data_IF_712750136448
#
_entry.id   IF_712750136448
#
_cell.length_a   1.000
_cell.length_b   1.000
_cell.length_c   1.000
_cell.angle_alpha   90.00
_cell.angle_beta   90.00
_cell.angle_gamma   90.00
#
_symmetry.space_group_name_H-M   'P 1'
#
loop_
_entity.id
_entity.type
_entity.pdbx_description
1 polymer ?
#
# COMPACT_ATOMS: atom_id res chain seq x y z
N UNK A 1 -8.09 12.81 -12.58
CA UNK A 1 -8.61 11.78 -12.53
C UNK A 1 -7.43 10.25 -13.36
N UNK A 2 -6.53 9.63 -12.35
CA UNK A 2 -6.29 8.88 -12.52
C UNK A 2 -7.23 7.15 -13.26
N UNK A 3 -6.38 6.53 -14.11
CA UNK A 3 -7.46 5.38 -14.39
C UNK A 3 -8.12 4.96 -13.72
N UNK A 4 -7.54 4.82 -12.26
CA UNK A 4 -8.30 4.10 -11.48
C UNK A 4 -9.60 4.84 -11.00
N UNK A 5 -9.37 5.86 -11.04
CA UNK A 5 -10.79 7.08 -10.45
C UNK A 5 -11.86 7.01 -10.95
N UNK A 6 -11.54 6.66 -12.36
CA UNK A 6 -12.93 6.51 -13.51
C UNK A 6 -13.64 4.87 -13.13
N UNK A 7 -12.85 4.00 -12.35
CA UNK A 7 -13.08 2.78 -12.35
C UNK A 7 -14.40 2.58 -11.30
N UNK A 8 -13.88 3.56 -10.41
CA UNK A 8 -14.59 3.60 -8.71
C UNK A 8 -15.53 4.37 -8.83
N UNK A 9 -16.07 5.54 -9.85
CA UNK A 9 -16.99 6.59 -9.84
C UNK A 9 -18.66 5.65 -9.38
N UNK A 10 -18.59 4.60 -10.09
CA UNK A 10 -19.97 3.91 -9.99
C UNK A 10 -19.50 3.00 -8.72
N UNK A 11 -19.08 2.99 -7.78
CA UNK A 11 -19.13 1.88 -7.11
C UNK A 11 -19.84 2.19 -5.38
N UNK A 12 -20.19 3.66 -5.32
CA UNK A 12 -21.02 4.52 -4.52
C UNK A 12 -19.62 4.99 -3.57
N UNK A 13 -18.05 4.53 -3.77
CA UNK A 13 -17.24 5.02 -2.82
C UNK A 13 -16.99 6.66 -3.18
N UNK A 14 -16.64 7.07 -1.88
CA UNK A 14 -16.36 8.37 -2.23
C UNK A 14 -14.82 8.72 -2.24
N UNK A 15 -14.50 8.85 -3.47
CA UNK A 15 -12.95 9.06 -4.00
C UNK A 15 -12.42 10.33 -3.80
N UNK A 16 -11.45 10.77 -3.45
CA UNK A 16 -10.64 11.72 -3.34
C UNK A 16 -9.46 11.38 -4.35
N UNK A 17 -8.79 12.39 -5.36
CA UNK A 17 -7.64 12.09 -5.38
C UNK A 17 -6.19 13.14 -4.75
N UNK A 18 -5.86 13.14 -4.33
CA UNK A 18 -4.85 14.00 -4.29
C UNK A 18 -3.41 13.94 -5.04
N UNK A 19 -3.65 15.21 -5.77
CA UNK A 19 -2.74 15.30 -6.72
C UNK A 19 -1.09 15.31 -6.10
N UNK A 20 0.00 14.19 -6.63
CA UNK A 20 1.10 13.84 -6.55
C UNK A 20 1.82 15.03 -6.83
N UNK A 21 2.67 16.03 -6.16
CA UNK A 21 3.65 16.74 -6.68
C UNK A 21 4.69 16.60 -5.95
N UNK A 22 5.82 15.83 -6.20
CA UNK A 22 7.33 16.07 -5.47
C UNK A 22 7.04 15.38 -4.05
N UNK A 23 8.28 15.16 -3.45
CA UNK A 23 7.95 14.97 -2.10
C UNK A 23 7.40 15.75 -0.42
N UNK A 24 6.90 17.09 -1.06
CA UNK A 24 5.53 17.24 -0.53
C UNK A 24 4.55 17.28 0.21
N UNK A 25 4.15 16.24 -1.03
CA UNK A 25 2.60 15.92 -0.83
C UNK A 25 1.79 14.99 0.08
N UNK A 26 2.70 14.49 0.17
CA UNK A 26 2.51 12.67 1.14
C UNK A 26 2.23 13.62 2.53
N UNK A 27 3.10 13.58 3.24
CA UNK A 27 2.71 14.45 4.58
C UNK A 27 2.61 16.20 4.35
N UNK A 28 2.33 16.82 3.10
CA UNK A 28 1.92 18.08 2.84
C UNK A 28 0.13 18.34 3.11
N UNK A 29 0.31 19.65 2.83
CA UNK A 29 -1.05 20.65 3.01
C UNK A 29 -2.07 19.64 2.48
N UNK A 30 -1.75 19.16 1.17
CA UNK A 30 -2.69 18.96 0.46
C UNK A 30 -3.42 17.48 0.95
N UNK A 31 -2.45 16.60 1.24
CA UNK A 31 -3.13 15.37 1.58
C UNK A 31 -3.81 15.40 3.23
N UNK A 32 -3.89 16.39 3.82
CA UNK A 32 -3.99 16.64 5.15
C UNK A 32 -5.49 17.04 5.01
N UNK A 33 -5.68 18.28 3.85
CA UNK A 33 -6.59 18.65 3.41
C UNK A 33 -7.86 17.88 3.15
N UNK A 34 -7.33 17.32 1.87
CA UNK A 34 -8.38 15.81 1.31
C UNK A 34 -8.25 14.82 2.60
N UNK A 35 -8.03 14.42 3.46
CA UNK A 35 -8.25 13.58 4.29
C UNK A 35 -8.98 13.60 5.29
N UNK A 36 -8.96 15.20 6.08
CA UNK A 36 -10.02 15.99 6.64
C UNK A 36 -11.16 16.44 5.99
N UNK A 37 -11.50 16.55 4.92
CA UNK A 37 -12.56 16.54 3.93
C UNK A 37 -13.36 15.17 3.59
N UNK A 38 -12.20 13.95 3.48
CA UNK A 38 -13.19 13.23 3.69
C UNK A 38 -13.77 12.37 4.79
N UNK A 39 -12.74 12.46 5.97
CA UNK A 39 -13.92 12.35 7.32
C UNK A 39 -14.61 13.42 7.79
N UNK A 40 -14.43 14.63 7.11
CA UNK A 40 -15.90 14.99 7.88
C UNK A 40 -17.26 14.76 6.93
N UNK A 41 -16.87 15.30 5.40
CA UNK A 41 -18.13 15.16 4.88
C UNK A 41 -18.17 14.03 4.49
N UNK A 42 -17.65 12.94 3.99
CA UNK A 42 -17.87 11.61 3.64
C UNK A 42 -18.29 10.80 4.89
N UNK A 43 -18.04 10.73 5.99
CA UNK A 43 -18.07 10.22 6.85
C UNK A 43 -17.47 8.58 7.25
N UNK A 44 -17.20 8.17 6.45
CA UNK A 44 -16.62 6.71 6.02
C UNK A 44 -16.30 6.27 6.78
N UNK A 45 -16.97 4.38 6.67
CA UNK A 45 -17.14 3.47 7.73
C UNK A 45 -15.16 3.02 7.22
N UNK A 46 -15.19 3.01 5.85
CA UNK A 46 -13.61 2.64 5.82
C UNK A 46 -12.93 3.82 5.09
N UNK A 47 -12.14 3.52 5.17
CA UNK A 47 -10.76 4.96 4.39
C UNK A 47 -9.73 3.25 3.74
N UNK A 48 -9.64 3.62 2.72
CA UNK A 48 -8.82 2.58 1.91
C UNK A 48 -7.52 4.05 1.11
N UNK A 49 -6.31 3.69 1.46
CA UNK A 49 -5.57 4.72 0.79
C UNK A 49 -4.43 3.96 -0.34
N UNK A 50 -4.31 4.43 -1.36
CA UNK A 50 -3.41 3.72 -2.85
C UNK A 50 -2.53 4.85 -2.38
N UNK A 51 -1.25 4.44 -1.87
CA UNK A 51 -0.31 5.59 -2.27
C UNK A 51 0.74 5.04 -3.55
N UNK A 52 0.51 6.03 -4.55
CA UNK A 52 1.30 5.97 -5.87
C UNK A 52 2.53 5.38 -5.55
N UNK A 53 3.29 4.30 -6.86
CA UNK A 53 4.70 3.44 -6.35
C UNK A 53 6.01 4.68 -6.02
N UNK A 54 5.86 5.38 -5.92
CA UNK A 54 6.92 6.51 -5.33
C UNK A 54 6.94 7.14 -3.99
N UNK A 55 5.75 6.80 -3.14
CA UNK A 55 5.13 7.28 -1.95
C UNK A 55 6.10 6.21 -1.01
N UNK A 56 6.37 7.31 -0.02
CA UNK A 56 6.76 6.57 1.29
C UNK A 56 5.82 6.19 2.13
N UNK A 57 5.80 4.68 2.39
CA UNK A 57 4.70 4.20 3.03
C UNK A 57 5.09 4.62 4.86
N UNK A 58 5.94 4.81 4.87
CA UNK A 58 6.46 4.98 6.95
C UNK A 58 5.77 6.49 6.75
N UNK A 59 5.55 7.58 5.77
CA UNK A 59 4.92 8.96 6.42
C UNK A 59 4.08 8.83 6.21
N UNK A 60 2.89 8.06 5.39
CA UNK A 60 1.48 7.97 5.04
C UNK A 60 1.40 7.24 6.69
N UNK A 61 1.73 6.39 6.98
CA UNK A 61 1.75 5.86 8.31
C UNK A 61 2.21 6.39 9.27
N UNK A 62 2.77 7.51 9.37
CA UNK A 62 2.87 8.12 10.74
C UNK A 62 1.82 9.05 10.62
N UNK A 63 1.58 9.86 9.82
CA UNK A 63 0.58 10.54 9.44
C UNK A 63 -1.23 10.06 9.83
N UNK A 64 -1.16 9.06 9.72
CA UNK A 64 -2.54 8.39 9.90
C UNK A 64 -2.47 8.03 11.60
N UNK A 65 -1.37 7.60 11.88
CA UNK A 65 -1.44 7.16 13.56
C UNK A 65 -1.09 8.34 14.11
N UNK A 66 -0.75 9.63 13.69
CA UNK A 66 -0.50 10.95 14.44
C UNK A 66 -1.77 11.13 15.17
N UNK A 67 -1.56 11.68 16.81
CA UNK A 67 -1.88 11.92 17.89
C UNK A 67 -3.58 12.80 17.54
N UNK A 68 -3.65 13.88 16.57
CA UNK A 68 -4.63 14.39 15.68
C UNK A 68 -5.72 13.54 14.91
N UNK A 69 -5.17 12.04 14.70
CA UNK A 69 -6.13 11.51 13.81
C UNK A 69 -6.50 10.47 14.89
N UNK A 70 -6.25 10.25 15.85
CA UNK A 70 -6.62 8.82 16.48
C UNK A 70 -7.92 9.16 17.08
N UNK A 71 -8.84 9.97 17.27
CA UNK A 71 -10.17 10.08 17.35
C UNK A 71 -11.11 9.45 16.46
N UNK A 72 -10.13 9.20 15.10
CA UNK A 72 -11.05 9.53 14.07
C UNK A 72 -10.44 8.38 12.59
N UNK A 73 -9.57 7.52 13.03
CA UNK A 73 -8.85 6.66 12.14
C UNK A 73 -8.24 5.72 13.11
N UNK A 74 -9.45 3.86 12.87
CA UNK A 74 -8.42 3.00 13.15
C UNK A 74 -7.43 2.75 12.66
N UNK A 75 -6.07 2.30 12.21
CA UNK A 75 -5.29 1.84 11.00
C UNK A 75 -5.07 0.38 11.86
N UNK A 76 -5.89 -0.40 10.77
CA UNK A 76 -6.30 -1.49 11.02
C UNK A 76 -4.94 -2.52 10.39
N UNK A 77 -4.92 -2.67 9.15
CA UNK A 77 -3.45 -3.31 8.09
C UNK A 77 -2.93 -2.68 6.99
N UNK A 78 -2.18 -2.67 6.89
CA UNK A 78 -1.61 -2.63 5.57
C UNK A 78 -1.01 -3.71 4.41
N UNK A 79 -1.26 -3.37 3.65
CA UNK A 79 -1.13 -4.21 2.55
C UNK A 79 -0.21 -4.00 1.46
N UNK A 80 0.83 -4.35 0.69
CA UNK A 80 1.59 -4.96 -0.13
C UNK A 80 1.11 -6.24 -1.47
N UNK A 81 0.93 -5.56 -2.53
CA UNK A 81 0.97 -6.63 -3.70
C UNK A 81 2.17 -6.82 -4.40
N UNK A 82 2.35 -8.07 -4.28
CA UNK A 82 3.97 -8.44 -4.98
C UNK A 82 3.77 -9.66 -6.03
N UNK A 83 4.19 -9.36 -7.09
CA UNK A 83 4.42 -10.52 -7.94
C UNK A 83 6.27 -11.05 -7.54
N UNK A 84 6.19 -12.70 -6.91
CA UNK A 84 7.37 -13.15 -6.88
C UNK A 84 8.56 -12.81 -7.58
N UNK A 85 8.44 -12.72 -9.17
CA UNK A 85 9.15 -12.69 -10.00
C UNK A 85 10.16 -11.65 -9.68
N UNK A 86 9.96 -10.74 -9.48
CA UNK A 86 10.43 -9.27 -9.18
C UNK A 86 11.71 -9.61 -7.44
N UNK A 87 11.44 -10.77 -7.13
CA UNK A 87 12.54 -11.26 -6.05
C UNK A 87 14.22 -11.61 -6.78
N UNK A 88 13.46 -12.04 -8.23
CA UNK A 88 14.42 -12.77 -8.92
C UNK A 88 15.16 -11.60 -10.03
N UNK A 89 14.75 -10.44 -9.46
CA UNK A 89 15.43 -8.90 -10.23
C UNK A 89 15.75 -8.49 -9.39
N UNK A 90 17.52 -8.48 -9.85
CA UNK A 90 18.66 -7.53 -8.75
C UNK A 90 17.99 -5.90 -8.78
N UNK A 91 17.74 -5.13 -9.95
CA UNK A 91 17.22 -4.23 -10.16
C UNK A 91 16.21 -3.74 -8.85
N UNK A 92 15.05 -4.46 -8.85
CA UNK A 92 13.96 -4.67 -7.82
C UNK A 92 14.32 -4.86 -6.51
N UNK A 93 14.90 -5.60 -6.45
CA UNK A 93 15.50 -6.09 -5.02
C UNK A 93 16.81 -5.15 -4.17
N UNK A 94 17.60 -4.49 -5.29
CA UNK A 94 18.34 -3.32 -5.05
C UNK A 94 17.55 -1.67 -4.75
N UNK A 95 16.14 -1.80 -5.16
CA UNK A 95 15.36 -0.60 -5.32
C UNK A 95 14.75 -0.34 -3.79
N UNK A 96 15.46 0.81 -3.10
CA UNK A 96 14.78 1.26 -1.53
C UNK A 96 12.99 1.53 -1.45
N UNK A 97 12.85 1.65 -2.70
CA UNK A 97 10.63 1.80 -2.44
C UNK A 97 10.31 0.47 -2.15
N UNK A 98 10.98 -0.43 -2.97
CA UNK A 98 10.24 -1.79 -3.23
C UNK A 98 10.67 -2.43 -1.68
N UNK A 99 11.54 -2.34 -1.23
CA UNK A 99 11.77 -2.95 0.04
C UNK A 99 11.16 -1.92 1.41
N UNK A 100 11.07 -0.96 1.13
CA UNK A 100 10.15 -0.17 2.13
C UNK A 100 8.57 -0.65 1.87
N UNK A 101 8.14 -0.41 1.07
CA UNK A 101 6.54 -1.52 0.53
C UNK A 101 6.51 -2.48 1.25
N UNK A 102 7.36 -3.22 1.37
CA UNK A 102 7.02 -4.50 1.76
C UNK A 102 7.43 -4.62 3.43
N UNK A 103 8.52 -3.77 3.86
CA UNK A 103 8.93 -3.52 5.41
C UNK A 103 7.70 -3.24 5.82
N UNK A 104 7.09 -2.03 5.28
CA UNK A 104 5.69 -1.31 5.70
C UNK A 104 4.08 -2.40 5.92
N UNK A 105 4.27 -3.74 5.66
CA UNK A 105 3.26 -3.97 4.89
C UNK A 105 2.72 -5.05 6.14
N UNK A 106 1.63 -5.18 6.66
CA UNK A 106 1.46 -6.17 7.80
C UNK A 106 0.67 -7.42 6.85
N UNK A 107 0.30 -7.24 5.73
CA UNK A 107 0.21 -8.51 4.65
C UNK A 107 0.77 -8.47 3.34
N UNK A 108 1.49 -9.27 3.12
CA UNK A 108 1.80 -9.57 1.83
C UNK A 108 1.35 -10.75 1.07
N UNK A 109 0.32 -9.59 0.14
CA UNK A 109 0.13 -10.62 -0.85
C UNK A 109 0.64 -10.97 -2.15
N UNK A 110 1.34 -12.41 -2.98
CA UNK A 110 1.54 -12.75 -3.69
C UNK A 110 0.71 -12.66 -4.90
N UNK A 111 0.80 -11.94 -6.15
CA UNK A 111 0.01 -11.96 -6.89
C UNK A 111 1.00 -12.75 -8.22
N UNK A 112 -0.15 -12.69 -9.53
CA UNK A 112 0.32 -13.57 -10.69
C UNK A 112 0.79 -15.15 -10.56
N UNK A 113 -0.16 -15.20 -9.43
CA UNK A 113 0.46 -16.91 -9.30
C UNK A 113 0.35 -17.77 -10.19
N UNK A 114 -0.55 -17.73 -11.27
CA UNK A 114 -0.76 -17.76 -13.16
C UNK A 114 0.85 -17.94 -13.72
N UNK A 115 1.48 -17.16 -13.28
CA UNK A 115 3.01 -16.60 -13.97
C UNK A 115 3.63 -17.20 -12.74
N UNK A 116 3.93 -17.70 -11.83
CA UNK A 116 4.90 -18.29 -10.69
C UNK A 116 5.54 -19.52 -11.44
N UNK A 117 6.74 -19.22 -11.47
CA UNK A 117 7.70 -20.32 -11.35
C UNK A 117 8.14 -20.78 -10.35
N UNK A 118 8.75 -22.35 -10.62
CA UNK A 118 9.43 -22.71 -8.76
C UNK A 118 10.52 -21.97 -8.24
N UNK A 119 11.21 -21.46 -9.28
CA UNK A 119 12.55 -19.92 -9.06
C UNK A 119 11.84 -18.75 -8.04
N UNK A 120 10.64 -18.20 -9.20
CA UNK A 120 9.99 -17.57 -7.94
C UNK A 120 9.54 -17.71 -6.84
N UNK A 121 9.05 -18.81 -6.46
CA UNK A 121 8.29 -19.54 -5.13
C UNK A 121 9.47 -19.49 -4.66
N UNK A 122 10.61 -20.26 -4.77
CA UNK A 122 11.63 -20.39 -4.39
C UNK A 122 12.43 -19.40 -3.41
N UNK A 123 12.18 -18.00 -3.88
CA UNK A 123 12.89 -16.51 -3.80
C UNK A 123 11.83 -15.78 -3.10
N UNK A 124 10.47 -16.32 -3.06
CA UNK A 124 9.64 -15.82 -2.07
C UNK A 124 9.69 -16.27 -0.87
N UNK A 125 9.81 -17.71 -0.90
CA UNK A 125 9.87 -18.21 0.24
C UNK A 125 11.25 -17.89 1.51
N UNK A 126 12.26 -17.75 0.40
CA UNK A 126 14.09 -17.20 0.95
C UNK A 126 13.46 -16.08 1.76
N UNK A 127 12.82 -14.81 0.68
CA UNK A 127 12.55 -13.68 1.41
C UNK A 127 11.52 -13.94 2.50
N UNK A 128 10.37 -14.68 2.23
CA UNK A 128 9.75 -14.59 3.70
C UNK A 128 10.73 -14.99 4.81
N UNK A 129 11.19 -15.83 4.75
CA UNK A 129 12.07 -16.81 6.00
C UNK A 129 13.01 -15.96 6.42
N UNK A 130 13.52 -14.87 5.90
CA UNK A 130 14.91 -13.76 6.25
C UNK A 130 13.64 -12.33 6.49
N UNK A 131 12.52 -11.98 6.32
CA UNK A 131 12.10 -10.71 6.29
C UNK A 131 10.18 -11.09 6.85
N UNK A 132 9.53 -12.15 7.19
CA UNK A 132 8.33 -12.18 7.35
C UNK A 132 8.05 -11.80 9.07
N UNK A 133 9.27 -12.07 9.95
CA UNK A 133 8.97 -12.09 10.77
C UNK A 133 8.05 -12.31 11.72
N UNK A 134 7.41 -12.26 13.05
CA UNK A 134 6.29 -12.83 13.58
C UNK A 134 4.59 -11.64 13.28
N UNK A 135 4.72 -10.73 12.50
CA UNK A 135 3.53 -9.90 12.66
C UNK A 135 2.83 -9.98 10.91
N UNK A 136 3.53 -10.41 10.17
CA UNK A 136 3.51 -10.34 8.56
C UNK A 136 2.55 -11.78 8.48
N UNK A 137 1.55 -11.49 7.58
CA UNK A 137 0.64 -13.02 6.76
C UNK A 137 1.06 -12.41 5.12
N UNK A 138 1.49 -13.78 4.82
CA UNK A 138 1.73 -14.28 3.44
C UNK A 138 0.18 -14.91 2.87
N UNK A 139 -0.04 -14.05 2.05
CA UNK A 139 -1.36 -14.96 1.27
C UNK A 139 -0.82 -14.70 -0.36
N UNK A 140 -1.52 -15.93 -1.03
CA UNK A 140 -1.82 -16.03 -2.38
C UNK A 140 -2.53 -15.98 -2.89
N UNK A 141 -2.34 -15.09 -3.63
CA UNK A 141 -3.78 -14.20 -4.35
C UNK A 141 -4.00 -15.75 -6.06
N UNK A 142 -4.94 -16.64 -5.60
CA UNK A 142 -5.61 -18.07 -6.17
C UNK A 142 -6.19 -17.55 -7.17
N UNK A 143 -6.92 -16.57 -7.20
CA UNK A 143 -7.92 -16.53 -8.19
C UNK A 143 -8.05 -14.59 -8.67
N UNK A 144 -7.82 -14.38 -9.50
CA UNK A 144 -7.74 -12.61 -10.12
C UNK A 144 -8.35 -12.95 -11.96
#
# INVERSE_FOLDING_TARGET
MGIDGALLADSGALLKEIPGGCMCCVNGLPMQVGLNTLLRQGKPDRLLIEPTGLGHPKQILDLLTAPVYEPWIDLRATLCILDPRLLLDQQSVANENFRDQLASADIIIANKTDRATAQSDAALQQWWRQYGGDRRQLIHAEHG
#
